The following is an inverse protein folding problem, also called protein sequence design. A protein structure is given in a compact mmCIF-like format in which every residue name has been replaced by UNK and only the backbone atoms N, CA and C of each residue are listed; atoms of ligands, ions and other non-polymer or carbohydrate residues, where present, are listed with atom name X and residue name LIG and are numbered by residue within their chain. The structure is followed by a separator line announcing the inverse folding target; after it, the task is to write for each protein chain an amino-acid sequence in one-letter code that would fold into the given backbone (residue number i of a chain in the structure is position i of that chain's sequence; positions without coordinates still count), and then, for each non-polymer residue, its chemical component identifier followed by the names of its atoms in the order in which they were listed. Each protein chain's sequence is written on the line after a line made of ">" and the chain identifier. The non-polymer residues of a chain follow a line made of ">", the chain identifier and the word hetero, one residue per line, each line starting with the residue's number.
data_IF_702581913272
#
_entry.id   IF_702581913272
#
_cell.length_a   1.000
_cell.length_b   1.000
_cell.length_c   1.000
_cell.angle_alpha   90.00
_cell.angle_beta   90.00
_cell.angle_gamma   90.00
#
_symmetry.space_group_name_H-M   'P 1'
#
loop_
_entity.id
_entity.type
_entity.pdbx_description
1 polymer ?
#
# COMPACT_ATOMS: atom_id res chain seq x y z
N UNK A 1 8.72 15.85 8.92
CA UNK A 1 7.31 15.51 9.92
C UNK A 1 6.17 15.90 9.19
N UNK A 2 5.02 15.34 9.57
CA UNK A 2 3.48 15.51 8.94
C UNK A 2 2.62 16.28 10.33
N UNK A 3 1.39 16.06 9.85
CA UNK A 3 0.85 17.10 10.90
C UNK A 3 0.24 16.19 11.86
N UNK A 4 -0.48 16.34 13.30
CA UNK A 4 -1.27 15.57 14.06
C UNK A 4 -2.36 15.77 14.34
N UNK A 5 -3.61 14.76 13.85
CA UNK A 5 -2.95 13.34 13.15
C UNK A 5 -2.70 13.50 11.62
N UNK A 6 -1.85 12.80 11.40
CA UNK A 6 -1.28 12.76 9.69
C UNK A 6 -2.54 12.92 8.90
N UNK A 7 -2.35 13.40 8.13
CA UNK A 7 -3.23 13.10 6.71
C UNK A 7 -3.12 11.56 6.22
N UNK A 8 -4.43 11.53 5.34
CA UNK A 8 -4.33 10.21 4.76
C UNK A 8 -3.49 9.57 3.58
N UNK A 9 -2.47 10.56 3.43
CA UNK A 9 -1.40 10.56 2.41
C UNK A 9 -0.45 10.62 3.25
N UNK A 10 -0.27 10.70 5.18
CA UNK A 10 0.81 11.13 5.25
C UNK A 10 1.62 12.29 4.70
N UNK A 11 2.79 12.03 3.72
CA UNK A 11 3.52 13.42 3.21
C UNK A 11 3.00 13.33 1.80
N UNK A 12 2.58 14.62 1.67
CA UNK A 12 3.02 15.34 0.58
C UNK A 12 3.69 15.48 -0.76
N UNK A 13 4.92 15.38 -0.05
CA UNK A 13 6.27 15.57 -0.68
C UNK A 13 7.30 15.05 0.03
N UNK A 14 7.57 13.80 -0.68
CA UNK A 14 8.68 13.10 -0.10
C UNK A 14 9.63 13.31 -0.33
N UNK A 15 10.27 13.66 1.55
CA UNK A 15 11.48 14.32 1.39
C UNK A 15 12.75 13.41 1.53
N UNK A 16 13.62 14.01 0.97
CA UNK A 16 14.97 13.31 0.26
C UNK A 16 15.71 13.05 1.79
N UNK A 17 16.08 12.03 2.00
CA UNK A 17 16.63 11.55 3.58
C UNK A 17 18.26 11.09 3.21
N UNK A 18 19.31 11.85 3.42
CA UNK A 18 20.59 11.95 3.34
C UNK A 18 20.79 11.77 4.57
N UNK A 19 20.46 11.62 5.74
CA UNK A 19 21.52 11.39 7.19
C UNK A 19 20.37 10.40 8.13
N UNK A 20 20.98 9.25 8.77
CA UNK A 20 20.07 8.68 9.89
C UNK A 20 18.99 9.66 10.70
N UNK A 21 19.51 10.21 10.80
CA UNK A 21 18.37 11.51 12.28
C UNK A 21 18.01 12.87 11.14
N UNK A 22 17.48 12.61 9.94
CA UNK A 22 16.95 14.05 9.48
C UNK A 22 16.30 14.66 9.77
N UNK A 23 15.32 14.48 10.97
CA UNK A 23 14.61 15.85 11.72
C UNK A 23 15.60 16.26 12.58
N UNK A 24 16.30 16.01 12.92
CA UNK A 24 17.24 16.24 14.08
C UNK A 24 18.21 17.55 13.46
N UNK A 25 19.14 16.99 12.35
CA UNK A 25 19.85 18.31 11.65
C UNK A 25 19.02 19.02 10.98
N UNK A 26 17.82 18.59 10.33
CA UNK A 26 17.02 20.04 9.51
C UNK A 26 16.83 21.36 10.59
N UNK A 27 16.63 20.91 11.81
CA UNK A 27 16.35 21.87 12.68
C UNK A 27 17.62 22.70 13.56
N UNK A 28 18.77 22.20 12.97
CA UNK A 28 20.34 22.28 13.10
C UNK A 28 20.78 23.36 12.16
N UNK A 29 19.87 22.59 10.43
CA UNK A 29 20.08 23.91 8.98
C UNK A 29 18.79 24.80 9.26
N UNK A 30 19.04 26.18 9.43
CA UNK A 30 18.11 26.78 9.32
C UNK A 30 17.39 26.94 8.27
N UNK A 31 16.23 25.94 7.84
CA UNK A 31 15.39 26.75 6.83
C UNK A 31 15.18 25.60 5.02
N UNK A 32 16.94 25.11 5.17
CA UNK A 32 17.15 24.47 4.24
C UNK A 32 15.75 23.73 3.61
N UNK A 33 14.58 23.37 2.92
CA UNK A 33 13.76 22.54 2.01
C UNK A 33 14.76 21.96 1.46
N UNK A 34 14.60 20.63 1.98
CA UNK A 34 15.31 19.79 1.26
C UNK A 34 14.51 19.08 -0.09
N UNK A 35 15.63 18.84 -1.17
CA UNK A 35 14.65 18.76 -2.43
C UNK A 35 13.25 18.02 -2.08
N UNK A 36 12.52 18.30 -2.52
CA UNK A 36 11.15 17.23 -2.43
C UNK A 36 10.46 17.10 -3.25
N UNK A 37 10.07 15.91 -3.56
CA UNK A 37 9.70 15.35 -4.88
C UNK A 37 8.17 15.40 -4.64
N UNK A 38 7.16 16.32 -5.13
CA UNK A 38 5.44 16.10 -5.68
C UNK A 38 5.22 15.33 -5.77
N UNK A 39 4.21 14.49 -5.40
CA UNK A 39 3.23 13.80 -5.53
C UNK A 39 2.03 13.77 -6.57
N UNK A 40 1.43 12.83 -7.58
CA UNK A 40 0.47 13.80 -8.26
C UNK A 40 -0.90 14.05 -7.84
N UNK A 41 -1.43 14.27 -7.42
CA UNK A 41 -2.98 14.82 -7.47
C UNK A 41 -3.97 14.10 -7.67
N UNK A 42 -4.00 13.59 -8.79
CA UNK A 42 -5.08 12.68 -9.60
C UNK A 42 -4.95 11.32 -9.08
N UNK A 43 -4.05 10.82 -8.44
CA UNK A 43 -3.99 9.54 -7.72
C UNK A 43 -3.16 8.96 -7.13
N UNK A 44 -3.45 7.68 -5.89
CA UNK A 44 -2.43 7.40 -4.89
C UNK A 44 -1.20 6.96 -5.95
N UNK A 45 -0.07 7.91 -5.53
CA UNK A 45 1.57 7.27 -6.02
C UNK A 45 2.04 7.80 -4.86
N UNK A 46 3.17 6.89 -5.02
CA UNK A 46 4.13 6.47 -4.25
C UNK A 46 5.86 6.37 -5.09
N UNK A 47 6.71 6.88 -4.46
CA UNK A 47 8.33 7.03 -5.22
C UNK A 47 8.96 5.81 -4.20
N UNK A 48 9.52 4.90 -6.19
CA UNK A 48 10.74 4.05 -5.69
C UNK A 48 11.93 4.67 -5.70
N UNK A 49 12.71 4.37 -4.53
CA UNK A 49 14.01 5.03 -4.43
C UNK A 49 14.95 4.10 -4.61
N UNK A 50 16.30 4.61 -4.96
CA UNK A 50 17.39 3.29 -5.10
C UNK A 50 17.88 2.91 -4.04
N UNK A 51 18.64 1.91 -3.38
CA UNK A 51 18.52 1.23 -1.56
C UNK A 51 19.46 2.43 -1.56
N UNK A 52 20.70 2.41 -1.66
CA UNK A 52 21.57 3.38 -1.21
C UNK A 52 21.50 4.86 -1.00
N UNK A 53 21.11 5.51 -2.33
CA UNK A 53 20.86 6.95 -2.06
C UNK A 53 19.59 7.65 -1.91
N UNK A 54 18.92 6.87 -1.81
CA UNK A 54 17.43 7.22 -1.97
C UNK A 54 16.95 7.73 -2.84
N UNK A 55 17.38 7.98 -3.75
CA UNK A 55 17.18 8.90 -5.42
C UNK A 55 15.86 8.35 -6.22
N UNK A 56 14.92 8.74 -6.35
CA UNK A 56 14.22 8.72 -6.91
C UNK A 56 13.90 8.02 -8.42
N UNK A 57 13.79 6.95 -8.70
CA UNK A 57 14.09 5.98 -9.81
C UNK A 57 12.69 5.92 -10.90
N UNK A 58 11.22 5.81 -10.61
CA UNK A 58 10.08 5.28 -10.27
C UNK A 58 8.97 5.78 -9.57
N UNK A 59 7.80 6.45 -10.23
CA UNK A 59 6.14 6.84 -9.47
C UNK A 59 5.63 5.67 -9.78
N UNK A 60 5.67 4.83 -8.35
CA UNK A 60 4.34 3.84 -8.08
C UNK A 60 2.98 4.01 -8.20
N UNK A 61 1.95 3.83 -8.89
CA UNK A 61 1.20 3.69 -8.49
C UNK A 61 0.21 2.84 -7.15
N UNK A 62 0.06 3.34 -6.27
CA UNK A 62 -0.53 2.19 -5.17
C UNK A 62 -1.86 2.41 -5.39
N UNK A 63 -2.29 0.76 -5.10
CA UNK A 63 -3.38 0.16 -4.78
C UNK A 63 -4.61 0.32 -4.29
N UNK A 64 -6.02 0.84 -4.73
CA UNK A 64 -6.86 1.12 -4.29
C UNK A 64 -7.05 0.01 -2.97
N UNK A 65 -7.96 0.48 -1.86
CA UNK A 65 -9.22 -0.40 -1.37
C UNK A 65 -9.64 -1.74 -1.82
N UNK A 66 -9.45 -3.02 -1.29
CA UNK A 66 -9.88 -3.94 -2.26
C UNK A 66 -10.44 -4.92 -1.14
N UNK A 67 -11.71 -5.55 -1.47
CA UNK A 67 -12.27 -6.13 -0.24
C UNK A 67 -12.22 -7.26 -0.18
N UNK A 68 -11.60 -8.11 -1.22
CA UNK A 68 -10.89 -9.14 -1.17
C UNK A 68 -10.26 -9.93 -0.42
N UNK A 69 -9.54 -9.01 0.37
CA UNK A 69 -8.57 -9.69 1.85
C UNK A 69 -9.73 -9.25 2.50
N UNK A 70 -10.64 -9.07 3.03
CA UNK A 70 -11.74 -9.00 4.11
C UNK A 70 -12.38 -10.78 3.61
N UNK A 71 -12.93 -10.84 2.40
CA UNK A 71 -13.22 -12.11 1.58
C UNK A 71 -13.09 -13.76 2.36
N UNK A 72 -11.62 -13.12 1.95
CA UNK A 72 -10.31 -14.13 1.79
C UNK A 72 -10.28 -14.68 3.78
N UNK A 73 -10.67 -13.21 4.59
CA UNK A 73 -10.62 -14.00 5.90
C UNK A 73 -11.29 -14.45 6.78
N UNK A 74 -13.03 -14.17 6.01
CA UNK A 74 -13.98 -14.86 6.24
C UNK A 74 -13.80 -16.29 5.73
N UNK A 75 -14.12 -16.63 4.86
CA UNK A 75 -12.92 -18.00 4.11
C UNK A 75 -12.45 -18.71 4.88
N UNK A 76 -11.25 -18.29 5.61
CA UNK A 76 -10.18 -18.43 6.53
C UNK A 76 -10.95 -18.96 8.09
N UNK A 77 -11.61 -17.85 8.49
CA UNK A 77 -12.48 -18.05 9.86
C UNK A 77 -13.56 -19.25 10.00
N UNK A 78 -14.00 -19.26 8.60
CA UNK A 78 -15.01 -20.50 8.41
C UNK A 78 -14.42 -22.06 8.44
N UNK A 79 -13.50 -21.93 7.87
CA UNK A 79 -12.60 -22.50 7.86
C UNK A 79 -12.19 -23.81 9.40
N UNK A 80 -11.82 -22.67 9.95
CA UNK A 80 -10.78 -22.80 11.36
C UNK A 80 -12.65 -23.27 12.51
N UNK A 81 -13.52 -22.26 11.86
CA UNK A 81 -14.32 -22.74 12.87
C UNK A 81 -15.29 -24.23 12.14
N UNK A 82 -15.28 -24.53 11.38
CA UNK A 82 -15.66 -25.95 10.82
C UNK A 82 -14.80 -27.15 11.11
N UNK A 83 -13.82 -26.79 11.29
CA UNK A 83 -12.74 -27.92 11.97
C UNK A 83 -13.05 -27.60 13.68
N UNK A 84 -13.82 -27.13 14.26
CA UNK A 84 -13.86 -27.01 15.70
C UNK A 84 -15.46 -27.95 16.01
N UNK A 85 -16.48 -27.24 14.71
CA UNK A 85 -17.78 -27.39 15.26
C UNK A 85 -18.50 -28.43 14.48
N UNK A 86 -17.94 -28.49 12.65
CA UNK A 86 -17.97 -28.99 11.58
C UNK A 86 -17.61 -29.37 10.76
N UNK A 87 -16.86 -30.59 10.40
CA UNK A 87 -15.87 -30.53 9.42
C UNK A 87 -16.41 -30.43 7.94
N UNK A 88 -18.01 -30.54 7.47
CA UNK A 88 -18.73 -30.14 6.57
C UNK A 88 -18.80 -28.96 6.43
N UNK A 89 -18.21 -27.61 6.96
CA UNK A 89 -17.95 -26.13 6.72
C UNK A 89 -16.86 -26.19 6.60
N UNK A 90 -15.89 -27.38 6.35
CA UNK A 90 -13.76 -26.96 5.93
C UNK A 90 -14.06 -26.69 4.62
N UNK A 91 -14.83 -27.24 3.36
CA UNK A 91 -14.51 -27.23 1.87
C UNK A 91 -15.50 -25.87 1.48
N UNK A 92 -17.09 -25.46 2.24
CA UNK A 92 -17.57 -24.45 2.10
C UNK A 92 -16.36 -22.99 2.11
N UNK A 93 -15.69 -23.28 3.35
CA UNK A 93 -14.47 -21.97 4.14
C UNK A 93 -13.51 -22.17 2.68
N UNK A 94 -12.99 -22.90 2.68
CA UNK A 94 -12.22 -23.39 1.48
C UNK A 94 -12.57 -22.72 -0.02
N UNK A 95 -13.30 -23.06 -0.57
CA UNK A 95 -13.84 -22.58 -1.38
C UNK A 95 -14.08 -20.66 -1.53
N UNK A 96 -14.48 -20.28 -0.12
CA UNK A 96 -14.98 -19.07 -0.22
C UNK A 96 -13.46 -18.43 -0.53
N UNK A 97 -12.26 -18.66 0.84
CA UNK A 97 -11.09 -18.10 0.72
C UNK A 97 -10.90 -18.48 -0.78
N UNK A 98 -10.40 -19.72 -1.50
CA UNK A 98 -9.95 -19.99 -2.62
C UNK A 98 -10.92 -18.64 -4.12
N UNK A 99 -11.89 -18.86 -4.17
CA UNK A 99 -12.46 -17.76 -4.81
C UNK A 99 -11.97 -16.67 -4.52
N UNK A 100 -12.11 -15.94 -3.46
CA UNK A 100 -11.88 -14.53 -2.96
C UNK A 100 -10.30 -14.27 -3.36
N UNK A 101 -8.82 -15.44 -3.46
CA UNK A 101 -7.74 -15.08 -3.68
C UNK A 101 -8.06 -15.00 -5.07
N UNK A 102 -8.84 -15.74 -6.13
CA UNK A 102 -8.44 -15.95 -7.42
C UNK A 102 -9.42 -14.78 -7.91
N UNK A 103 -10.13 -14.29 -7.59
CA UNK A 103 -10.72 -13.38 -7.78
C UNK A 103 -10.06 -11.95 -7.87
N UNK A 104 -9.57 -11.65 -6.15
CA UNK A 104 -8.28 -10.72 -6.15
C UNK A 104 -6.98 -10.77 -7.05
N UNK A 105 -6.64 -11.70 -7.49
CA UNK A 105 -5.35 -11.91 -8.25
C UNK A 105 -5.84 -12.32 -9.96
N UNK A 106 -7.05 -11.48 -10.43
CA UNK A 106 -7.45 -11.57 -11.57
C UNK A 106 -7.38 -10.51 -12.51
N UNK A 107 -6.32 -10.90 -13.36
CA UNK A 107 -5.64 -9.80 -14.29
C UNK A 107 -6.48 -8.57 -15.03
N UNK A 108 -7.96 -8.59 -14.86
CA UNK A 108 -8.89 -7.33 -15.60
C UNK A 108 -8.65 -6.28 -15.18
N UNK A 109 -8.00 -5.64 -13.87
CA UNK A 109 -8.15 -4.73 -13.05
C UNK A 109 -6.99 -3.43 -13.44
N UNK A 110 -6.37 -3.97 -14.00
CA UNK A 110 -4.79 -3.09 -14.26
C UNK A 110 -4.51 -3.12 -15.46
N UNK A 111 -5.24 -3.16 -16.60
CA UNK A 111 -5.23 -3.13 -17.84
C UNK A 111 -5.35 -1.47 -18.57
N UNK A 112 -6.22 -1.44 -17.98
CA UNK A 112 -7.23 0.02 -18.32
C UNK A 112 -6.40 1.19 -18.57
N UNK A 113 -5.14 1.28 -17.51
CA UNK A 113 -4.76 2.15 -16.98
C UNK A 113 -3.25 2.24 -18.14
N UNK A 114 -2.86 1.76 -18.88
CA UNK A 114 -1.38 1.49 -19.26
C UNK A 114 -2.03 1.70 -21.26
N UNK A 115 -3.30 2.00 -21.25
CA UNK A 115 -3.12 2.08 -22.94
C UNK A 115 -4.04 3.85 -23.09
N UNK A 116 -4.33 4.36 -21.87
CA UNK A 116 -4.78 5.76 -21.95
C UNK A 116 -3.82 7.11 -21.35
N UNK A 117 -2.65 6.26 -21.43
CA UNK A 117 -1.65 7.54 -20.98
C UNK A 117 -0.55 7.51 -22.45
#
# INVERSE_FOLDING_TARGET
>A
ATASPPDVYNFRRIPRVERRMPLWYRMEEEGKESEAYELSVEGRETLGTSVLDAEPIQRLQVSGPSIWPLMTAIGGAIVFFGVIATVALVPVGAFIAFASVVAWNWPGRHREKERAG
#
